data_IF_313860975836
#
_entry.id   IF_313860975836
#
_cell.length_a   1.000
_cell.length_b   1.000
_cell.length_c   1.000
_cell.angle_alpha   90.00
_cell.angle_beta   90.00
_cell.angle_gamma   90.00
#
_symmetry.space_group_name_H-M   'P 1'
#
loop_
_entity.id
_entity.type
_entity.pdbx_description
1 polymer ?
#
# COMPACT_ATOMS: atom_id res chain seq x y z
N UNK A 1 2.15 -15.88 -12.43
CA UNK A 1 1.10 -15.00 -13.47
C UNK A 1 1.01 -13.95 -13.78
N UNK A 2 1.68 -13.14 -12.72
CA UNK A 2 1.68 -11.32 -12.83
C UNK A 2 2.85 -11.35 -14.09
N UNK A 3 3.70 -11.89 -14.87
CA UNK A 3 4.49 -11.67 -15.51
C UNK A 3 3.38 -12.71 -16.90
N UNK A 4 2.74 -13.59 -16.89
CA UNK A 4 1.59 -13.87 -18.11
C UNK A 4 0.46 -12.80 -18.16
N UNK A 5 0.02 -11.99 -17.64
CA UNK A 5 -0.78 -10.81 -17.89
C UNK A 5 -0.27 -9.70 -17.90
N UNK A 6 0.73 -9.58 -17.74
CA UNK A 6 1.70 -8.11 -17.78
C UNK A 6 2.51 -8.13 -18.90
N UNK A 7 3.41 -8.94 -19.07
CA UNK A 7 4.53 -9.26 -19.69
C UNK A 7 5.69 -9.10 -18.60
N UNK A 8 6.61 -8.66 -19.29
CA UNK A 8 8.10 -9.08 -17.95
C UNK A 8 8.44 -7.07 -18.37
N UNK A 9 7.38 -6.65 -19.60
CA UNK A 9 8.49 -5.22 -19.96
C UNK A 9 7.44 -3.93 -18.71
N UNK A 10 7.89 -3.53 -18.21
CA UNK A 10 7.39 -2.45 -17.61
C UNK A 10 6.83 -1.27 -18.22
N UNK A 11 7.61 -1.06 -19.41
CA UNK A 11 7.54 0.55 -19.91
C UNK A 11 6.33 0.56 -20.52
N UNK A 12 5.34 -0.42 -20.50
CA UNK A 12 4.50 -0.30 -21.01
C UNK A 12 3.14 0.47 -19.84
N UNK A 13 3.62 0.40 -18.72
CA UNK A 13 3.14 1.17 -17.32
C UNK A 13 3.69 2.03 -17.19
N UNK A 14 3.99 3.26 -17.13
CA UNK A 14 4.51 4.82 -17.42
C UNK A 14 4.84 4.91 -15.39
N UNK A 15 3.92 4.99 -15.00
CA UNK A 15 3.83 4.50 -13.12
C UNK A 15 3.09 3.38 -12.92
N UNK A 16 4.19 2.79 -11.94
CA UNK A 16 2.85 1.39 -11.36
C UNK A 16 1.46 1.50 -10.92
N UNK A 17 1.20 3.20 -11.05
CA UNK A 17 -0.35 3.72 -10.80
C UNK A 17 -1.35 2.80 -12.16
N UNK A 18 -0.54 2.81 -13.24
CA UNK A 18 -1.28 2.69 -14.26
C UNK A 18 -1.55 1.40 -14.47
N UNK A 19 -0.56 0.11 -13.93
CA UNK A 19 -0.58 -1.20 -13.78
C UNK A 19 -1.79 -1.15 -12.11
N UNK A 20 -1.63 -0.70 -11.43
CA UNK A 20 -2.87 -1.46 -10.65
C UNK A 20 -4.04 -0.24 -11.30
N UNK A 21 -4.26 0.42 -11.85
CA UNK A 21 -5.53 1.00 -12.28
C UNK A 21 -6.07 -0.60 -13.67
N UNK A 22 -5.10 -0.56 -14.21
CA UNK A 22 -5.02 -1.61 -15.44
C UNK A 22 -5.82 -2.99 -14.63
N UNK A 23 -4.76 -3.60 -13.25
CA UNK A 23 -5.45 -4.67 -12.56
C UNK A 23 -6.54 -4.41 -11.79
N UNK A 24 -7.12 -3.55 -11.93
CA UNK A 24 -8.58 -2.83 -10.54
C UNK A 24 -8.69 -3.48 -9.50
N UNK A 25 -6.89 -2.89 -8.93
CA UNK A 25 -6.47 -2.67 -7.49
C UNK A 25 -6.21 -1.24 -7.16
N UNK A 26 -6.54 -0.40 -7.62
CA UNK A 26 -6.49 0.84 -7.57
C UNK A 26 -7.95 1.62 -7.05
N UNK A 27 -8.01 2.22 -6.02
CA UNK A 27 -9.52 2.85 -5.79
C UNK A 27 -10.08 3.47 -7.01
N UNK A 28 -10.87 3.05 -6.98
CA UNK A 28 -12.45 3.71 -7.92
C UNK A 28 -12.53 5.01 -7.72
N UNK A 29 -12.58 6.01 -8.19
CA UNK A 29 -13.43 7.67 -8.15
C UNK A 29 -14.68 7.65 -9.30
N UNK A 30 -15.76 8.14 -9.03
CA UNK A 30 -16.76 8.06 -9.85
C UNK A 30 -17.21 9.94 -9.45
N UNK A 31 -16.50 10.21 -10.65
CA UNK A 31 -17.20 12.72 -10.47
C UNK A 31 -17.54 12.50 -11.51
N UNK A 32 -18.86 12.96 -12.34
CA UNK A 32 -19.59 13.55 -13.02
C UNK A 32 -19.81 15.01 -12.66
N UNK A 33 -19.91 15.74 -13.62
CA UNK A 33 -19.95 16.97 -13.37
C UNK A 33 -19.36 18.10 -11.81
N UNK A 34 -18.26 17.55 -11.69
CA UNK A 34 -17.85 18.47 -9.97
C UNK A 34 -18.51 17.30 -8.96
N UNK A 35 -19.37 16.52 -9.16
CA UNK A 35 -20.19 15.48 -7.97
C UNK A 35 -19.59 14.51 -8.03
N UNK A 36 -19.11 14.07 -6.36
CA UNK A 36 -18.56 12.75 -6.10
C UNK A 36 -19.41 11.80 -5.70
N UNK A 37 -19.44 10.23 -6.50
CA UNK A 37 -20.72 9.40 -5.58
C UNK A 37 -19.80 8.03 -5.18
N UNK A 38 -20.06 7.41 -4.35
CA UNK A 38 -19.60 6.42 -3.66
C UNK A 38 -18.86 5.42 -5.06
N UNK A 39 -17.55 5.53 -4.92
CA UNK A 39 -17.02 4.77 -5.34
C UNK A 39 -16.98 3.03 -5.16
N UNK A 40 -17.20 1.76 -5.80
CA UNK A 40 -17.20 0.65 -5.71
C UNK A 40 -15.50 -0.06 -6.00
N UNK A 41 -15.45 -1.36 -6.23
CA UNK A 41 -14.29 -1.86 -7.08
C UNK A 41 -13.94 -1.45 -8.46
N UNK A 42 -12.89 -0.84 -8.80
CA UNK A 42 -12.38 -0.74 -10.25
C UNK A 42 -12.49 -1.97 -11.02
N UNK A 43 -13.07 -1.65 -12.14
CA UNK A 43 -12.42 -2.39 -13.12
C UNK A 43 -11.51 -3.03 -13.66
N UNK A 44 -10.51 -3.88 -13.88
CA UNK A 44 -9.76 -4.39 -14.51
C UNK A 44 -9.38 -5.71 -14.62
N UNK A 45 -8.00 -6.40 -15.17
CA UNK A 45 -8.07 -7.91 -15.17
C UNK A 45 -8.48 -8.58 -14.11
N UNK A 46 -9.83 -9.82 -14.43
CA UNK A 46 -10.56 -10.07 -13.52
C UNK A 46 -9.32 -11.15 -12.84
N UNK A 47 -8.74 -11.82 -13.72
CA UNK A 47 -7.81 -13.24 -13.40
C UNK A 47 -6.64 -12.45 -11.90
N UNK A 48 -5.88 -11.71 -13.19
CA UNK A 48 -4.88 -10.96 -11.87
C UNK A 48 -5.56 -10.14 -10.69
N UNK A 49 -6.69 -9.65 -10.92
CA UNK A 49 -7.08 -9.36 -9.82
C UNK A 49 -7.47 -9.93 -8.23
N UNK A 50 -8.04 -11.26 -8.94
CA UNK A 50 -8.40 -12.53 -8.10
C UNK A 50 -7.41 -13.02 -7.49
N UNK A 51 -6.47 -13.47 -8.17
CA UNK A 51 -5.24 -13.72 -7.96
C UNK A 51 -4.16 -12.67 -6.67
N UNK A 52 -4.08 -11.54 -6.56
CA UNK A 52 -3.45 -10.58 -5.94
C UNK A 52 -4.28 -10.83 -4.94
N UNK A 53 -5.72 -10.52 -5.05
CA UNK A 53 -7.03 -10.96 -3.34
C UNK A 53 -6.34 -12.11 -2.49
N UNK A 54 -6.60 -12.97 -3.55
CA UNK A 54 -6.42 -14.56 -2.90
C UNK A 54 -4.45 -14.95 -2.06
N UNK A 55 -4.09 -13.78 -2.91
CA UNK A 55 -2.55 -13.55 -2.30
C UNK A 55 -2.11 -12.93 -0.96
N UNK A 56 -3.11 -11.70 -0.90
CA UNK A 56 -3.24 -10.93 0.19
C UNK A 56 -4.57 -11.67 1.62
N UNK A 57 -5.12 -12.14 1.13
CA UNK A 57 -5.80 -13.45 1.98
C UNK A 57 -5.01 -14.42 2.51
N UNK A 58 -3.97 -14.92 1.68
CA UNK A 58 -2.85 -15.74 2.53
C UNK A 58 -1.99 -14.72 3.32
N UNK A 59 -1.52 -13.66 2.94
CA UNK A 59 -0.50 -12.81 4.02
C UNK A 59 -1.39 -12.64 4.84
N UNK A 60 -2.61 -12.38 4.85
CA UNK A 60 -3.21 -11.64 6.36
C UNK A 60 -3.43 -13.20 7.86
N UNK A 61 -3.05 -14.45 6.91
CA UNK A 61 -3.22 -15.24 7.71
C UNK A 61 -1.58 -15.44 8.45
N UNK A 62 -0.46 -14.65 7.91
CA UNK A 62 0.89 -14.61 8.69
C UNK A 62 1.01 -13.80 9.73
N UNK A 63 -0.10 -13.32 10.42
CA UNK A 63 -0.10 -12.64 11.94
C UNK A 63 0.76 -11.81 11.90
N UNK A 64 0.94 -11.27 11.31
CA UNK A 64 2.02 -9.51 11.38
C UNK A 64 3.77 -10.67 11.43
N UNK A 65 3.68 -11.66 10.95
CA UNK A 65 5.28 -12.36 10.47
C UNK A 65 6.20 -10.79 9.82
N UNK A 66 5.01 -10.37 8.69
CA UNK A 66 5.89 -9.50 7.54
C UNK A 66 5.08 -8.10 7.49
N UNK A 67 5.39 -7.65 7.00
CA UNK A 67 5.00 -5.98 6.43
C UNK A 67 3.69 -6.10 5.97
N UNK A 68 3.36 -6.98 4.85
CA UNK A 68 2.43 -6.65 4.08
C UNK A 68 0.93 -7.44 5.42
N UNK A 69 1.43 -8.70 6.13
CA UNK A 69 0.47 -9.01 7.34
C UNK A 69 0.28 -7.89 8.30
N UNK A 70 1.11 -7.03 8.60
CA UNK A 70 1.01 -5.91 9.51
C UNK A 70 0.08 -4.67 8.72
N UNK A 71 0.54 -4.52 7.37
CA UNK A 71 -0.48 -3.81 6.69
C UNK A 71 -1.58 -4.08 6.75
N UNK A 72 -1.96 -5.55 6.22
CA UNK A 72 -3.46 -5.98 6.47
C UNK A 72 -3.94 -5.84 7.85
N UNK A 73 -3.50 -6.20 8.86
CA UNK A 73 -3.72 -6.30 10.34
C UNK A 73 -4.58 -4.58 10.44
N UNK A 74 -3.85 -3.81 10.60
CA UNK A 74 -4.07 -2.44 10.32
C UNK A 74 -5.19 -1.57 9.68
N UNK A 75 -4.98 -1.99 8.13
CA UNK A 75 -6.49 -2.02 7.16
C UNK A 75 -7.94 -2.74 7.59
N UNK A 76 -7.42 -3.81 8.06
CA UNK A 76 -8.75 -4.38 8.94
C UNK A 76 -9.27 -3.93 9.75
N UNK A 77 -8.42 -3.29 10.43
CA UNK A 77 -9.37 -2.48 11.72
C UNK A 77 -9.40 -1.65 11.44
N UNK A 78 -9.57 -0.49 10.33
CA UNK A 78 -9.83 0.95 10.27
C UNK A 78 -10.65 0.66 9.01
N UNK A 79 -10.91 -0.44 8.20
CA UNK A 79 -11.56 -0.39 7.09
C UNK A 79 -12.60 -1.56 6.67
N UNK A 80 -11.89 -2.13 7.40
CA UNK A 80 -12.94 -4.07 7.12
C UNK A 80 -12.28 -5.09 5.99
N UNK A 81 -12.30 -6.42 6.44
CA UNK A 81 -11.27 -7.28 5.69
C UNK A 81 -11.12 -7.53 4.11
N UNK A 82 -12.28 -6.92 3.59
CA UNK A 82 -12.18 -6.79 1.82
C UNK A 82 -10.97 -5.50 1.20
N UNK A 83 -11.42 -4.32 2.05
CA UNK A 83 -10.88 -3.49 1.56
C UNK A 83 -9.07 -3.40 2.02
N UNK A 84 -9.37 -4.01 3.09
CA UNK A 84 -7.43 -4.26 3.33
C UNK A 84 -7.02 -5.62 2.26
N UNK A 85 -7.71 -6.30 1.84
CA UNK A 85 -7.00 -7.29 1.05
C UNK A 85 -6.62 -6.68 -0.17
N UNK A 86 -7.47 -5.72 -1.00
CA UNK A 86 -7.49 -5.20 -2.20
C UNK A 86 -6.36 -3.72 -2.05
N UNK A 87 -6.16 -3.39 -0.64
CA UNK A 87 -4.85 -2.73 -0.86
C UNK A 87 -3.89 -3.30 -0.22
N UNK A 88 -3.80 -4.95 0.03
CA UNK A 88 -2.34 -5.37 0.04
C UNK A 88 -2.01 -5.85 -0.94
N UNK A 89 -3.09 -6.47 -1.79
CA UNK A 89 -2.99 -6.85 -3.13
C UNK A 89 -2.43 -5.51 -4.08
N UNK A 90 -2.62 -4.10 -3.89
CA UNK A 90 -2.08 -3.00 -4.32
C UNK A 90 -0.81 -3.20 -4.08
N UNK A 91 -0.46 -3.16 -2.88
CA UNK A 91 1.29 -3.07 -2.47
C UNK A 91 1.96 -4.77 -3.04
N UNK A 92 1.53 -5.54 -2.85
CA UNK A 92 2.05 -6.72 -3.66
C UNK A 92 2.23 -6.28 -5.54
N UNK A 93 1.48 -6.03 -6.14
CA UNK A 93 1.30 -5.24 -7.35
C UNK A 93 2.33 -4.38 -8.10
N UNK A 94 2.37 -3.33 -6.87
CA UNK A 94 3.26 -2.28 -6.98
C UNK A 94 5.19 -2.72 -6.29
N UNK A 95 4.93 -3.61 -5.42
CA UNK A 95 6.50 -4.08 -5.24
C UNK A 95 6.48 -4.88 -6.37
N UNK A 96 5.42 -5.88 -6.87
CA UNK A 96 6.46 -6.70 -8.21
C UNK A 96 6.72 -5.87 -9.70
N UNK A 97 5.77 -4.86 -9.64
CA UNK A 97 6.14 -3.45 -10.45
C UNK A 97 7.77 -2.83 -10.48
N UNK A 98 8.01 -2.59 -9.34
CA UNK A 98 9.82 -2.21 -9.18
C UNK A 98 10.71 -3.37 -9.27
N UNK A 99 10.30 -4.65 -8.60
CA UNK A 99 10.93 -5.63 -8.80
C UNK A 99 11.12 -6.30 -10.24
N UNK A 100 10.43 -6.03 -11.42
CA UNK A 100 10.31 -6.29 -12.70
C UNK A 100 11.03 -5.15 -13.20
N UNK A 101 10.98 -3.76 -13.18
CA UNK A 101 11.35 -2.53 -13.53
C UNK A 101 13.22 -2.34 -13.02
N UNK A 102 13.27 -2.75 -12.10
CA UNK A 102 14.59 -2.07 -11.59
C UNK A 102 15.67 -3.69 -11.63
N UNK A 103 15.15 -4.65 -12.04
CA UNK A 103 15.59 -5.90 -11.85
C UNK A 103 16.04 -6.14 -10.34
N UNK A 104 15.16 -6.52 -9.30
CA UNK A 104 15.90 -6.32 -7.84
C UNK A 104 14.56 -7.21 -7.24
N UNK A 105 15.23 -7.75 -6.12
CA UNK A 105 14.79 -8.51 -5.38
C UNK A 105 13.50 -8.04 -4.66
N UNK A 106 12.72 -8.95 -3.70
CA UNK A 106 11.67 -8.44 -3.46
C UNK A 106 12.22 -7.52 -1.81
N UNK A 107 12.23 -6.41 -1.14
CA UNK A 107 13.07 -6.53 0.07
C UNK A 107 11.62 -5.97 0.83
N UNK A 108 11.96 -7.10 1.82
CA UNK A 108 11.25 -7.23 3.07
C UNK A 108 10.98 -5.81 3.96
N UNK A 109 9.99 -5.15 4.66
CA UNK A 109 10.36 -4.07 5.42
C UNK A 109 10.62 -4.56 6.65
N UNK A 110 9.90 -5.82 6.98
CA UNK A 110 9.33 -5.85 8.66
C UNK A 110 8.33 -5.48 8.79
N UNK A 111 8.01 -6.50 9.93
CA UNK A 111 6.27 -6.79 10.52
C UNK A 111 6.32 -5.17 11.96
N UNK A 112 7.43 -4.21 12.15
CA UNK A 112 7.47 -3.72 12.69
C UNK A 112 7.99 -1.66 12.02
N UNK A 113 7.64 -1.68 10.56
CA UNK A 113 8.30 -0.64 9.67
C UNK A 113 7.20 0.21 9.98
N UNK A 114 5.94 0.06 10.00
CA UNK A 114 4.33 0.55 9.92
C UNK A 114 4.60 1.38 11.41
N UNK A 115 4.84 0.15 12.90
CA UNK A 115 5.06 1.12 13.83
C UNK A 115 5.70 2.65 14.01
N UNK A 116 7.00 2.28 13.73
CA UNK A 116 8.26 2.76 13.47
C UNK A 116 7.96 4.26 12.89
N UNK A 117 7.62 3.51 11.47
CA UNK A 117 6.97 5.31 10.98
C UNK A 117 5.94 5.80 11.43
N UNK A 118 4.90 5.52 12.29
CA UNK A 118 4.21 6.16 13.14
C UNK A 118 3.98 7.06 13.92
N UNK A 119 5.70 6.06 14.58
CA UNK A 119 5.82 7.13 16.02
C UNK A 119 7.15 8.27 15.79
N UNK A 120 7.93 8.34 14.08
CA UNK A 120 8.77 9.33 13.64
C UNK A 120 7.48 10.45 13.36
N UNK A 121 6.12 10.07 13.00
CA UNK A 121 5.06 10.80 12.34
C UNK A 121 4.74 11.74 13.44
N UNK A 122 4.29 10.81 14.46
CA UNK A 122 3.87 11.38 15.99
C UNK A 122 5.13 12.65 16.33
N UNK A 123 6.32 12.16 16.59
CA UNK A 123 7.32 13.06 17.05
C UNK A 123 7.43 14.26 16.20
N UNK A 124 7.31 14.12 14.96
CA UNK A 124 7.45 15.45 14.00
C UNK A 124 5.74 16.33 14.52
N UNK A 125 4.59 15.59 14.45
CA UNK A 125 3.65 16.31 15.02
C UNK A 125 3.69 17.13 16.71
N UNK A 126 4.34 16.50 17.27
CA UNK A 126 4.47 16.33 18.84
C UNK A 126 5.88 18.01 18.51
N UNK A 127 7.20 17.80 17.59
CA UNK A 127 7.99 19.24 17.68
C UNK A 127 6.89 20.24 17.05
N UNK A 128 6.25 19.73 16.00
CA UNK A 128 5.84 21.24 14.88
C UNK A 128 4.12 21.94 16.19
N UNK A 129 4.21 21.23 17.20
CA UNK A 129 2.66 21.67 17.95
C UNK A 129 4.08 23.07 19.39
N UNK A 130 5.04 22.05 19.34
CA UNK A 130 6.02 22.74 20.68
C UNK A 130 6.59 23.73 19.98
N UNK A 131 7.32 24.13 18.53
CA UNK A 131 7.21 25.08 17.78
C UNK A 131 6.36 25.88 17.40
N UNK A 132 4.75 25.71 17.48
CA UNK A 132 4.01 27.00 17.05
C UNK A 132 3.40 27.48 18.65
N UNK A 133 4.20 27.12 19.65
CA UNK A 133 3.58 27.74 20.87
C UNK A 133 5.23 28.32 21.55
N UNK A 134 6.16 28.62 20.76
CA UNK A 134 7.73 29.32 20.81
C UNK A 134 8.57 28.72 21.29
N UNK A 135 8.51 27.16 21.22
CA UNK A 135 9.26 26.50 21.74
C UNK A 135 10.39 26.31 20.92
N UNK A 136 11.99 26.27 20.90
CA UNK A 136 13.23 26.02 20.30
C UNK A 136 12.96 24.13 20.83
N UNK A 137 12.85 23.07 19.90
CA UNK A 137 12.51 21.89 20.16
C UNK A 137 14.20 21.19 20.03
N UNK A 138 14.85 20.63 20.64
CA UNK A 138 15.93 19.82 20.47
C UNK A 138 15.76 18.39 21.19
N UNK A 139 15.73 17.13 20.20
CA UNK A 139 15.66 15.66 20.39
C UNK A 139 16.74 15.50 20.94
N UNK A 140 17.14 14.72 21.80
CA UNK A 140 18.30 13.47 22.00
C UNK A 140 17.77 12.23 22.16
N UNK A 141 18.74 11.33 21.57
CA UNK A 141 17.99 10.25 21.39
C UNK A 141 18.46 9.91 23.21
N UNK A 142 17.50 8.58 23.35
CA UNK A 142 17.27 8.05 24.45
C UNK A 142 19.12 7.19 24.93
N UNK A 143 19.85 7.21 25.72
CA UNK A 143 20.97 6.35 26.12
C UNK A 143 20.10 4.94 26.36
#
# INVERSE_FOLDING_TARGET
MIIAETGADMSRFPPAAHLAAWAGVAPAIYESAGKRSPAGARHGNKWLNHMLVEAAGSVARMKGANYLSAQHARLTARRGMGRAQVAVAHSILVSAYYMLKNDEPYQELGADWLARRNDEAHTRRLVAQLERLGHTVVLDPVA
#
